data_IF_029493852923
#
_entry.id   IF_029493852923
#
_cell.length_a   1.000
_cell.length_b   1.000
_cell.length_c   1.000
_cell.angle_alpha   90.00
_cell.angle_beta   90.00
_cell.angle_gamma   90.00
#
_symmetry.space_group_name_H-M   'P 1'
#
loop_
_entity.id
_entity.type
_entity.pdbx_description
1 polymer ?
#
# COMPACT_ATOMS: atom_id res chain seq x y z
N UNK A 1 15.04 14.04 1.66
CA UNK A 1 14.93 13.09 2.93
C UNK A 1 14.41 13.94 4.29
N UNK A 2 13.20 14.13 4.80
CA UNK A 2 12.94 14.40 5.84
C UNK A 2 13.84 14.78 6.97
N UNK A 3 14.18 15.86 7.36
CA UNK A 3 14.60 15.65 8.85
C UNK A 3 14.55 14.61 10.41
N UNK A 4 13.26 14.56 10.31
CA UNK A 4 12.42 13.70 11.06
C UNK A 4 12.29 12.26 10.97
N UNK A 5 13.48 11.55 9.95
CA UNK A 5 13.97 10.14 10.00
C UNK A 5 12.51 9.51 9.65
N UNK A 6 12.22 8.04 9.50
CA UNK A 6 11.53 7.37 8.52
C UNK A 6 9.79 7.55 9.27
N UNK A 7 9.15 8.19 8.22
CA UNK A 7 8.28 8.45 8.19
C UNK A 7 6.83 7.56 8.44
N UNK A 8 7.28 6.30 8.22
CA UNK A 8 6.51 4.75 8.66
C UNK A 8 6.67 4.62 9.72
N UNK A 9 8.06 4.50 10.26
CA UNK A 9 7.98 4.59 11.88
C UNK A 9 8.06 5.25 12.70
N UNK A 10 8.10 6.78 12.49
CA UNK A 10 7.46 7.98 12.97
C UNK A 10 5.36 7.38 13.14
N UNK A 11 4.79 6.52 11.92
CA UNK A 11 3.38 6.29 12.30
C UNK A 11 3.18 5.04 13.06
N UNK A 12 4.18 4.55 13.69
CA UNK A 12 4.32 2.87 14.84
C UNK A 12 4.52 2.07 13.77
N UNK A 13 5.60 2.12 12.23
CA UNK A 13 5.28 0.84 11.66
C UNK A 13 7.04 0.26 12.54
N UNK A 14 7.06 -0.97 13.05
CA UNK A 14 7.67 -1.94 13.05
C UNK A 14 9.02 -2.04 11.67
N UNK A 15 10.23 -1.28 11.87
CA UNK A 15 11.06 -1.93 10.37
C UNK A 15 11.99 -3.19 10.73
N UNK A 16 11.49 -3.81 9.89
CA UNK A 16 12.47 -5.22 10.29
C UNK A 16 13.29 -5.65 8.61
N UNK A 17 14.52 -6.25 8.59
CA UNK A 17 14.97 -7.09 7.81
C UNK A 17 14.27 -7.59 6.69
N UNK A 18 14.77 -7.96 5.55
CA UNK A 18 13.75 -8.36 4.45
C UNK A 18 14.44 -10.06 4.43
N UNK A 19 13.45 -11.11 5.04
CA UNK A 19 14.23 -12.42 4.96
C UNK A 19 15.03 -13.11 3.52
N UNK A 20 14.17 -12.23 2.43
CA UNK A 20 14.49 -13.20 1.42
C UNK A 20 14.76 -11.80 0.51
N UNK A 21 14.71 -10.79 -0.30
CA UNK A 21 15.41 -10.06 -0.46
C UNK A 21 16.09 -8.99 -0.14
N UNK A 22 17.88 -8.85 -0.38
CA UNK A 22 18.56 -8.57 -0.22
C UNK A 22 17.91 -6.59 -0.60
N UNK A 23 18.65 -5.83 0.59
CA UNK A 23 18.98 -4.26 0.20
C UNK A 23 17.05 -3.74 0.45
N UNK A 24 16.16 -4.55 0.75
CA UNK A 24 14.84 -4.22 0.93
C UNK A 24 14.49 -3.96 2.58
N UNK A 25 13.35 -3.05 2.70
CA UNK A 25 12.89 -3.30 4.61
C UNK A 25 11.42 -3.36 4.23
N UNK A 26 11.07 -4.53 5.32
CA UNK A 26 10.09 -4.63 5.66
C UNK A 26 9.27 -3.48 6.58
N UNK A 27 7.63 -2.83 6.66
CA UNK A 27 7.63 -2.45 7.56
C UNK A 27 6.34 -3.28 8.01
N UNK A 28 5.97 -3.47 9.28
CA UNK A 28 4.97 -3.94 9.68
C UNK A 28 3.97 -3.16 10.78
N UNK A 29 2.47 -2.97 11.22
CA UNK A 29 2.09 -2.16 11.25
C UNK A 29 0.54 -3.22 12.37
N UNK A 30 0.44 -3.12 13.37
CA UNK A 30 -1.18 -3.81 13.65
C UNK A 30 -1.83 -2.59 13.47
N UNK A 31 -2.95 -3.14 12.71
CA UNK A 31 -4.37 -2.33 12.22
C UNK A 31 -5.61 -3.34 12.47
N UNK A 32 -6.48 -2.44 12.51
CA UNK A 32 -7.73 -3.82 13.29
C UNK A 32 -7.16 -4.64 13.87
N UNK A 33 -8.12 -5.87 13.79
CA UNK A 33 -7.80 -7.27 13.71
C UNK A 33 -6.79 -7.98 12.74
N UNK A 34 -5.97 -6.95 12.36
CA UNK A 34 -4.89 -7.63 11.57
C UNK A 34 -3.90 -6.53 11.37
N UNK A 35 -2.81 -6.69 10.80
CA UNK A 35 -1.74 -6.44 10.30
C UNK A 35 -1.35 -5.70 8.89
N UNK A 36 -0.71 -4.74 8.25
CA UNK A 36 -0.21 -4.05 7.52
C UNK A 36 0.94 -3.93 7.35
N UNK A 37 1.48 -4.91 6.13
CA UNK A 37 2.65 -5.13 5.75
C UNK A 37 3.00 -4.60 4.40
N UNK A 38 4.40 -3.43 4.68
CA UNK A 38 4.49 -2.78 2.84
C UNK A 38 6.10 -3.34 3.17
N UNK A 39 6.73 -4.02 1.53
CA UNK A 39 7.43 -4.12 1.29
C UNK A 39 7.86 -3.79 -0.09
N UNK A 40 9.33 -4.26 -0.71
CA UNK A 40 9.48 -3.45 -1.95
C UNK A 40 9.06 -4.38 -2.80
N UNK A 41 8.50 -6.04 -3.01
CA UNK A 41 7.89 -7.02 -3.61
C UNK A 41 6.26 -7.14 -3.45
N UNK A 42 5.79 -6.68 -2.18
CA UNK A 42 4.41 -6.81 -1.72
C UNK A 42 3.61 -5.86 -1.30
N UNK A 43 2.59 -5.36 -0.58
CA UNK A 43 1.77 -4.77 0.39
C UNK A 43 0.51 -5.58 0.20
N UNK A 44 -0.12 -5.60 1.89
CA UNK A 44 -1.19 -6.19 1.97
C UNK A 44 -1.58 -5.86 3.32
N UNK A 45 -2.61 -6.41 3.62
CA UNK A 45 -3.35 -6.72 4.83
C UNK A 45 -3.54 -7.88 5.33
N UNK A 46 -3.23 -8.34 6.10
CA UNK A 46 -3.35 -10.24 6.65
C UNK A 46 -4.07 -9.84 8.03
N UNK A 47 -4.68 -11.12 8.43
CA UNK A 47 -5.42 -11.42 9.45
C UNK A 47 -5.41 -13.10 9.53
N UNK A 48 -5.71 -14.08 10.57
CA UNK A 48 -5.99 -15.48 10.45
C UNK A 48 -7.05 -15.61 9.40
N UNK A 49 -6.76 -16.67 8.28
CA UNK A 49 -7.72 -17.06 7.31
C UNK A 49 -8.73 -16.21 6.24
N UNK A 50 -8.24 -14.53 6.55
CA UNK A 50 -8.52 -13.43 5.86
C UNK A 50 -7.06 -12.78 5.34
N UNK A 51 -7.35 -11.61 4.34
CA UNK A 51 -6.45 -10.60 3.65
C UNK A 51 -6.62 -10.63 2.34
N UNK A 52 -5.88 -9.91 1.84
CA UNK A 52 -4.69 -9.65 0.48
C UNK A 52 -3.53 -9.09 0.31
N UNK A 53 -3.34 -9.16 -1.05
CA UNK A 53 -2.05 -9.03 -0.84
C UNK A 53 -1.71 -8.62 -2.54
N UNK A 54 -1.22 -7.17 -2.47
CA UNK A 54 -0.82 -7.39 -3.95
C UNK A 54 0.70 -7.50 -3.79
N UNK A 55 0.77 -8.37 -5.16
CA UNK A 55 1.96 -9.29 -5.54
C UNK A 55 2.86 -8.73 -6.54
N UNK A 56 3.87 -7.36 -6.62
CA UNK A 56 4.57 -6.71 -7.54
C UNK A 56 4.83 -7.78 -8.85
N UNK A 57 6.19 -8.65 -8.56
CA UNK A 57 6.39 -9.46 -9.79
C UNK A 57 5.16 -10.03 -10.39
N UNK A 58 3.64 -9.87 -10.02
CA UNK A 58 2.70 -11.15 -10.67
C UNK A 58 1.82 -10.09 -11.36
N UNK A 59 2.12 -8.07 -10.63
CA UNK A 59 0.90 -7.63 -11.30
C UNK A 59 -0.06 -7.86 -10.51
N UNK A 60 -0.46 -8.30 -9.62
CA UNK A 60 -2.08 -9.03 -9.00
C UNK A 60 -2.12 -9.12 -7.60
N UNK A 61 -3.75 -8.15 -6.91
CA UNK A 61 -3.89 -8.25 -5.67
C UNK A 61 -4.78 -10.12 -5.90
N UNK A 62 -4.50 -10.58 -4.77
CA UNK A 62 -5.03 -11.77 -4.27
C UNK A 62 -5.54 -11.96 -3.01
N UNK A 63 -6.43 -12.93 -2.67
CA UNK A 63 -6.40 -13.62 -1.22
C UNK A 63 -5.33 -13.77 -0.68
N UNK A 64 -5.19 -13.48 0.09
CA UNK A 64 -3.84 -14.58 0.95
C UNK A 64 -4.74 -15.14 2.45
N UNK A 65 -4.53 -16.87 2.53
CA UNK A 65 -4.66 -17.35 3.50
C UNK A 65 -3.31 -18.05 4.37
N UNK A 66 -3.19 -16.95 4.96
CA UNK A 66 -2.19 -16.84 6.39
C UNK A 66 -2.00 -15.74 6.90
N UNK A 67 -2.13 -16.03 8.34
CA UNK A 67 -1.68 -14.64 9.24
C UNK A 67 -0.31 -14.22 8.62
N UNK A 68 0.65 -15.16 8.54
CA UNK A 68 1.96 -14.34 7.82
C UNK A 68 1.79 -13.99 6.41
N UNK A 69 3.09 -12.63 6.57
CA UNK A 69 2.96 -12.04 4.98
C UNK A 69 3.66 -13.13 4.16
N UNK A 70 3.83 -12.96 2.69
CA UNK A 70 4.72 -13.67 1.86
C UNK A 70 6.02 -13.15 2.50
N UNK A 71 7.57 -14.27 1.85
CA UNK A 71 8.65 -13.69 2.28
C UNK A 71 8.79 -13.29 0.72
N UNK A 72 9.17 -12.31 0.74
CA UNK A 72 9.54 -11.68 -0.63
C UNK A 72 10.82 -12.63 -1.57
N UNK A 73 10.53 -13.12 -2.73
CA UNK A 73 10.89 -14.00 -3.40
C UNK A 73 10.43 -15.24 -3.28
N UNK A 74 9.28 -15.61 -2.30
CA UNK A 74 9.36 -17.03 -1.72
C UNK A 74 7.87 -16.88 -1.67
N UNK A 75 6.66 -17.12 -2.74
CA UNK A 75 5.40 -17.16 -2.42
C UNK A 75 4.62 -18.25 -2.54
N UNK A 76 4.54 -18.66 -1.39
CA UNK A 76 4.08 -20.09 -1.03
C UNK A 76 2.46 -20.17 -1.70
N UNK A 77 2.14 -21.08 -3.12
CA UNK A 77 0.87 -21.40 -3.75
C UNK A 77 -0.01 -21.65 -3.28
N UNK A 78 0.22 -22.49 -2.06
CA UNK A 78 -0.68 -22.83 -0.83
C UNK A 78 -1.33 -21.82 -0.21
N UNK A 79 -0.77 -20.66 0.16
CA UNK A 79 -1.46 -19.69 0.83
C UNK A 79 -2.03 -18.28 -0.31
N UNK A 80 -2.03 -18.77 -1.23
CA UNK A 80 -2.86 -17.58 -2.50
C UNK A 80 -4.19 -18.42 -3.29
N UNK A 81 -5.23 -17.22 -2.61
CA UNK A 81 -6.29 -17.62 -3.04
C UNK A 81 -6.84 -16.61 -4.22
N UNK A 82 -7.37 -17.52 -5.40
CA UNK A 82 -7.82 -17.07 -6.41
C UNK A 82 -8.98 -16.28 -6.14
N UNK A 83 -9.39 -15.17 -5.71
CA UNK A 83 -10.79 -14.36 -5.68
C UNK A 83 -11.26 -13.71 -7.22
N UNK A 84 -13.00 -13.36 -6.93
CA UNK A 84 -13.13 -12.71 -8.09
C UNK A 84 -12.83 -11.16 -7.23
N UNK A 85 -12.39 -10.44 -8.67
CA UNK A 85 -12.40 -9.03 -8.28
C UNK A 85 -13.17 -7.73 -7.02
N UNK A 86 -14.28 -8.71 -6.98
CA UNK A 86 -15.28 -7.59 -5.60
C UNK A 86 -14.63 -8.38 -4.23
N UNK A 87 -14.68 -9.60 -4.41
CA UNK A 87 -14.15 -10.12 -2.64
C UNK A 87 -12.67 -10.09 -2.36
N UNK A 88 -11.88 -9.45 -3.88
CA UNK A 88 -10.67 -9.15 -3.06
C UNK A 88 -10.54 -7.29 -2.96
N UNK A 89 -11.54 -6.69 -3.56
CA UNK A 89 -11.77 -5.25 -3.46
C UNK A 89 -12.18 -5.08 -2.10
N UNK A 90 -13.01 -6.12 -1.31
CA UNK A 90 -14.21 -5.92 0.00
C UNK A 90 -12.48 -6.28 0.73
N UNK A 91 -11.68 -7.27 1.12
CA UNK A 91 -10.75 -7.69 1.87
C UNK A 91 -9.37 -6.51 1.87
N UNK A 92 -9.58 -5.71 0.66
CA UNK A 92 -8.84 -4.64 0.25
C UNK A 92 -8.87 -3.43 1.68
N UNK A 93 -10.30 -3.61 2.04
CA UNK A 93 -10.91 -2.23 2.82
C UNK A 93 -10.30 -1.79 4.06
N UNK A 94 -9.61 -3.04 4.59
CA UNK A 94 -9.08 -2.15 5.96
C UNK A 94 -7.89 -1.54 5.67
N UNK A 95 -7.31 -2.02 4.39
CA UNK A 95 -5.91 -1.65 3.93
C UNK A 95 -6.18 0.07 3.46
N UNK A 96 -7.08 0.23 2.74
CA UNK A 96 -7.01 1.47 1.97
C UNK A 96 -7.92 2.49 3.57
N UNK A 97 -8.50 2.25 4.44
CA UNK A 97 -9.21 2.73 5.31
C UNK A 97 -7.60 3.42 6.17
N UNK A 98 -6.48 1.90 6.14
CA UNK A 98 -5.06 2.49 6.94
C UNK A 98 -4.73 3.53 6.08
N UNK A 99 -4.22 3.51 4.71
CA UNK A 99 -4.07 4.54 3.62
C UNK A 99 -4.57 5.75 3.97
N UNK A 100 -5.76 5.55 3.59
CA UNK A 100 -6.38 7.06 3.63
C UNK A 100 -6.03 7.68 4.82
N UNK A 101 -6.14 7.32 6.25
CA UNK A 101 -6.02 7.67 7.57
C UNK A 101 -4.64 8.07 7.58
N UNK A 102 -3.32 7.22 7.18
CA UNK A 102 -1.89 7.55 7.52
C UNK A 102 -1.50 8.99 6.13
N UNK A 103 -2.65 9.08 5.16
CA UNK A 103 -2.24 10.48 4.32
C UNK A 103 -2.36 11.62 4.87
N UNK A 104 -3.79 11.47 5.89
CA UNK A 104 -4.46 12.45 6.57
C UNK A 104 -3.39 13.20 7.15
N UNK A 105 -3.01 11.99 8.78
CA UNK A 105 -2.04 12.19 9.42
C UNK A 105 -0.83 13.26 8.72
N UNK A 106 -0.67 12.59 7.99
CA UNK A 106 1.06 13.07 7.37
C UNK A 106 0.82 14.33 6.95
N UNK A 107 -0.79 15.29 5.75
CA UNK A 107 -1.36 16.06 5.62
C UNK A 107 -1.55 17.10 6.98
N UNK A 108 -2.08 16.22 7.92
CA UNK A 108 -1.93 17.36 9.12
C UNK A 108 -0.92 17.99 9.58
N UNK A 109 0.34 16.16 10.23
CA UNK A 109 1.41 16.58 10.75
C UNK A 109 2.63 17.53 9.91
N UNK A 110 2.56 17.33 8.35
CA UNK A 110 3.40 18.20 7.59
C UNK A 110 2.79 19.02 6.70
N UNK A 111 1.74 19.69 6.62
CA UNK A 111 0.77 20.62 5.92
C UNK A 111 1.06 19.75 4.48
N UNK A 112 -0.14 20.10 3.82
CA UNK A 112 -0.94 19.44 2.81
C UNK A 112 -0.09 19.94 1.39
N UNK A 113 1.13 21.03 1.09
CA UNK A 113 1.99 20.73 0.69
C UNK A 113 3.05 19.69 0.49
N UNK A 114 3.29 19.20 1.86
CA UNK A 114 3.98 18.03 1.76
C UNK A 114 4.69 16.49 0.73
N UNK A 115 3.14 16.19 0.42
CA UNK A 115 3.41 15.09 -0.85
C UNK A 115 3.42 16.01 -1.88
N UNK A 116 2.99 17.05 -2.24
CA UNK A 116 3.38 17.95 -3.59
C UNK A 116 4.70 17.91 -3.78
N UNK A 117 5.41 18.23 -2.65
CA UNK A 117 6.97 18.43 -2.76
C UNK A 117 7.61 17.18 -2.98
N UNK A 118 7.06 16.22 -2.44
CA UNK A 118 7.58 14.60 -2.57
C UNK A 118 7.33 14.36 -3.95
N UNK A 119 6.00 14.67 -4.63
CA UNK A 119 6.16 14.24 -6.04
C UNK A 119 6.72 14.86 -7.10
N UNK A 120 6.84 16.17 -7.17
CA UNK A 120 7.73 16.88 -7.42
C UNK A 120 9.56 16.51 -7.46
N UNK A 121 9.60 15.98 -6.36
CA UNK A 121 11.11 15.84 -6.60
C UNK A 121 11.40 14.42 -6.78
N UNK A 122 10.06 12.99 -6.49
CA UNK A 122 10.26 12.12 -7.13
C UNK A 122 10.15 12.28 -8.90
N UNK A 123 9.48 13.26 -9.44
CA UNK A 123 9.57 12.83 -10.77
C UNK A 123 11.21 13.94 -11.33
N UNK A 124 11.52 13.87 -10.85
CA UNK A 124 12.70 14.71 -11.33
C UNK A 124 13.90 13.23 -10.88
N UNK A 125 13.69 12.68 -10.70
CA UNK A 125 14.86 10.96 -10.72
C UNK A 125 14.84 10.26 -12.07
N UNK A 126 15.82 9.25 -12.29
CA UNK A 126 16.12 8.92 -13.40
C UNK A 126 15.02 7.53 -13.46
N UNK A 127 14.15 7.43 -14.63
CA UNK A 127 13.07 6.08 -14.66
C UNK A 127 12.26 6.45 -13.79
N UNK A 128 11.88 7.47 -12.75
CA UNK A 128 10.59 7.27 -12.17
C UNK A 128 9.37 7.54 -13.09
N UNK A 129 8.68 6.68 -12.52
CA UNK A 129 7.11 6.72 -13.43
C UNK A 129 6.32 7.32 -12.36
N UNK A 130 5.87 9.01 -12.00
CA UNK A 130 5.31 9.47 -11.31
C UNK A 130 3.86 8.87 -11.27
N UNK A 131 3.02 8.45 -10.57
CA UNK A 131 1.49 8.03 -10.48
C UNK A 131 0.62 9.65 -10.48
N UNK A 132 -0.56 8.86 -9.93
CA UNK A 132 -1.04 10.49 -10.29
C UNK A 132 -0.79 11.65 -9.10
N UNK A 133 -1.16 13.08 -8.93
CA UNK A 133 -0.74 13.96 -8.62
C UNK A 133 -1.17 13.77 -6.93
N UNK A 134 -0.58 14.12 -6.44
CA UNK A 134 -1.07 13.58 -4.34
C UNK A 134 -2.75 13.40 -4.58
N UNK A 135 -3.38 15.23 -5.16
CA UNK A 135 -5.41 15.51 -4.82
C UNK A 135 -5.59 14.68 -5.50
N UNK A 136 -5.25 14.04 -6.19
CA UNK A 136 -5.60 13.57 -7.55
C UNK A 136 -5.43 11.80 -7.42
N UNK A 137 -4.76 11.30 -6.97
CA UNK A 137 -4.27 10.19 -5.61
C UNK A 137 -5.00 9.80 -4.89
N UNK A 138 -5.40 10.98 -3.84
CA UNK A 138 -6.54 10.83 -2.49
C UNK A 138 -7.87 10.94 -3.12
N UNK A 139 -8.23 11.50 -3.66
CA UNK A 139 -9.35 11.28 -4.72
C UNK A 139 -9.84 10.19 -4.94
N UNK A 140 -8.87 9.65 -6.09
CA UNK A 140 -8.71 8.39 -6.89
C UNK A 140 -9.16 7.02 -5.41
N UNK A 141 -8.27 7.02 -4.80
CA UNK A 141 -8.34 5.99 -3.63
C UNK A 141 -9.62 6.04 -2.55
N UNK A 142 -9.95 7.80 -2.41
CA UNK A 142 -11.06 7.69 -1.68
C UNK A 142 -12.58 7.30 -2.14
N UNK A 143 -12.34 7.29 -3.75
CA UNK A 143 -13.64 6.89 -4.09
C UNK A 143 -13.55 5.77 -4.84
N UNK A 144 -12.25 4.93 -5.03
CA UNK A 144 -12.33 3.46 -4.95
C UNK A 144 -13.12 2.64 -3.38
N UNK A 145 -12.50 3.30 -2.49
CA UNK A 145 -13.07 2.87 -0.97
C UNK A 145 -14.17 2.81 -1.15
N UNK A 146 -15.16 4.03 -1.85
CA UNK A 146 -16.74 4.45 -0.77
C UNK A 146 -17.82 4.17 -2.49
N UNK A 147 -17.10 4.17 -3.49
CA UNK A 147 -17.80 4.25 -5.18
C UNK A 147 -16.97 3.93 -5.96
N UNK A 148 -16.31 2.44 -5.77
CA UNK A 148 -15.48 1.76 -7.39
C UNK A 148 -16.08 2.11 -8.55
N UNK A 149 -17.57 1.46 -8.51
CA UNK A 149 -18.62 1.50 -10.17
C UNK A 149 -18.86 2.95 -10.85
N UNK A 150 -18.38 3.99 -10.11
CA UNK A 150 -17.83 5.27 -11.05
C UNK A 150 -16.97 5.51 -11.32
N UNK A 151 -15.48 4.96 -11.11
CA UNK A 151 -14.20 4.53 -10.85
C UNK A 151 -13.40 4.53 -12.14
N UNK A 152 -13.02 5.33 -12.77
CA UNK A 152 -12.04 4.80 -14.16
C UNK A 152 -10.72 3.94 -13.49
N UNK A 153 -9.50 3.45 -14.49
CA UNK A 153 -8.54 2.98 -14.26
C UNK A 153 -7.35 4.86 -13.52
N UNK A 154 -6.96 4.50 -12.69
CA UNK A 154 -6.36 5.95 -12.38
C UNK A 154 -5.21 6.17 -13.65
N UNK A 155 -4.50 5.57 -14.27
CA UNK A 155 -4.18 6.13 -15.76
C UNK A 155 -5.06 7.14 -16.54
N UNK A 156 -6.42 6.89 -16.50
CA UNK A 156 -7.38 7.29 -17.08
C UNK A 156 -8.26 8.48 -16.54
N UNK A 157 -7.78 8.52 -15.02
CA UNK A 157 -8.43 9.43 -13.90
C UNK A 157 -8.03 11.32 -14.38
N UNK A 158 -7.11 11.19 -15.40
CA UNK A 158 -6.80 12.38 -16.29
C UNK A 158 -7.59 12.71 -17.51
N UNK A 159 -8.61 12.61 -17.42
CA UNK A 159 -9.41 12.43 -18.51
C UNK A 159 -10.24 14.11 -18.03
#
# INVERSE_FOLDING_TARGET
MHPSGNLLVAAGFAKRPSPGLQGTSCYSLAWREGRIELHGSCAGWFRAEDGFVFIRPMHRCVGWDSPEPPVPGDWDPGNIITLDPETVRERMIPFLDWWIAYEDDISYRLGSGYRERCHREFHKAPRSEPWLKPDDAMRWIRTFRHDPASLVRAKRFLA
#
